data_IF_566560527845
#
_entry.id   IF_566560527845
#
_cell.length_a   1.000
_cell.length_b   1.000
_cell.length_c   1.000
_cell.angle_alpha   90.00
_cell.angle_beta   90.00
_cell.angle_gamma   90.00
#
_symmetry.space_group_name_H-M   'P 1'
#
loop_
_entity.id
_entity.type
_entity.pdbx_description
1 polymer ?
#
# COMPACT_ATOMS: atom_id res chain seq x y z
N UNK A 1 -47.22 -52.99 -42.20
CA UNK A 1 -46.35 -53.21 -41.20
C UNK A 1 -45.11 -52.47 -41.58
N UNK A 2 -44.67 -52.21 -42.60
CA UNK A 2 -43.17 -51.62 -42.70
C UNK A 2 -43.28 -50.16 -42.13
N UNK A 3 -44.63 -49.41 -42.49
CA UNK A 3 -44.72 -47.99 -42.71
C UNK A 3 -44.24 -47.75 -40.65
N UNK A 4 -44.92 -48.72 -39.86
CA UNK A 4 -44.99 -48.29 -38.40
C UNK A 4 -43.48 -48.50 -37.85
N UNK A 5 -42.43 -49.24 -38.15
CA UNK A 5 -41.21 -49.94 -37.89
C UNK A 5 -40.19 -48.46 -38.33
N UNK A 6 -40.73 -47.52 -39.22
CA UNK A 6 -39.93 -46.45 -39.55
C UNK A 6 -40.53 -44.88 -38.90
N UNK A 7 -41.69 -45.29 -38.33
CA UNK A 7 -42.09 -44.41 -37.47
C UNK A 7 -41.65 -44.47 -35.95
N UNK A 8 -41.38 -46.05 -35.58
CA UNK A 8 -40.95 -46.30 -34.48
C UNK A 8 -39.46 -45.47 -34.28
N UNK A 9 -38.88 -45.63 -35.52
CA UNK A 9 -37.19 -45.75 -35.57
C UNK A 9 -36.86 -44.40 -35.05
N UNK A 10 -37.87 -43.70 -35.84
CA UNK A 10 -37.21 -42.24 -36.01
C UNK A 10 -38.13 -41.46 -34.65
N UNK A 11 -39.11 -42.32 -33.88
CA UNK A 11 -39.30 -41.78 -32.63
C UNK A 11 -38.28 -42.18 -31.43
N UNK A 12 -37.20 -43.43 -31.70
CA UNK A 12 -36.37 -43.99 -30.34
C UNK A 12 -35.20 -43.44 -30.66
N UNK A 13 -35.26 -42.56 -32.10
CA UNK A 13 -33.89 -41.90 -32.03
C UNK A 13 -33.86 -40.22 -31.91
N UNK A 14 -34.98 -39.79 -31.79
CA UNK A 14 -35.68 -38.64 -30.92
C UNK A 14 -35.19 -38.71 -29.82
N UNK A 15 -35.79 -39.48 -28.91
CA UNK A 15 -35.85 -39.72 -27.69
C UNK A 15 -34.44 -40.04 -27.36
N UNK A 16 -33.67 -40.58 -28.04
CA UNK A 16 -31.44 -41.12 -27.46
C UNK A 16 -31.39 -39.54 -27.72
N UNK A 17 -31.67 -38.27 -28.70
CA UNK A 17 -30.95 -37.34 -29.13
C UNK A 17 -31.43 -36.08 -27.69
N UNK A 18 -32.70 -36.48 -26.95
CA UNK A 18 -33.13 -35.31 -25.79
C UNK A 18 -31.90 -35.84 -24.47
N UNK A 19 -31.73 -37.14 -24.45
CA UNK A 19 -31.24 -37.69 -23.38
C UNK A 19 -29.37 -36.89 -23.64
N UNK A 20 -28.93 -35.87 -24.26
CA UNK A 20 -27.60 -35.89 -23.88
C UNK A 20 -27.18 -34.55 -24.43
N UNK A 21 -28.50 -33.88 -24.10
CA UNK A 21 -28.30 -32.11 -23.51
C UNK A 21 -28.27 -31.80 -22.28
N UNK A 22 -27.63 -32.82 -21.29
CA UNK A 22 -27.88 -33.19 -19.61
C UNK A 22 -26.96 -33.33 -19.21
N UNK A 23 -25.71 -32.86 -19.54
CA UNK A 23 -24.15 -33.36 -18.49
C UNK A 23 -23.38 -31.70 -19.55
N UNK A 24 -23.76 -30.59 -19.73
CA UNK A 24 -23.09 -29.28 -19.81
C UNK A 24 -23.10 -28.75 -18.35
N UNK A 25 -22.90 -29.76 -17.49
CA UNK A 25 -22.35 -29.15 -15.45
C UNK A 25 -21.50 -28.00 -16.17
N UNK A 26 -21.37 -27.09 -15.71
CA UNK A 26 -20.35 -25.77 -15.53
C UNK A 26 -19.32 -26.64 -15.18
N UNK A 27 -18.23 -27.47 -15.39
CA UNK A 27 -17.17 -27.17 -14.10
C UNK A 27 -16.91 -26.05 -13.90
N UNK A 28 -17.82 -25.72 -12.34
CA UNK A 28 -17.69 -25.25 -11.59
C UNK A 28 -15.60 -25.37 -11.18
N UNK A 29 -15.28 -24.43 -11.64
CA UNK A 29 -13.80 -24.74 -11.58
C UNK A 29 -13.96 -24.56 -9.50
N UNK A 30 -14.20 -25.84 -9.02
CA UNK A 30 -13.90 -26.35 -7.98
C UNK A 30 -12.61 -25.61 -7.73
N UNK A 31 -12.65 -25.07 -7.00
CA UNK A 31 -12.01 -23.86 -6.08
C UNK A 31 -10.95 -25.33 -5.07
N UNK A 32 -10.16 -26.30 -6.23
CA UNK A 32 -8.99 -26.79 -5.63
C UNK A 32 -8.72 -25.58 -4.40
N UNK A 33 -9.03 -25.61 -3.59
CA UNK A 33 -8.14 -24.90 -2.19
C UNK A 33 -7.42 -25.89 -2.02
N UNK A 34 -5.87 -25.51 -2.88
CA UNK A 34 -4.49 -25.84 -2.40
C UNK A 34 -4.37 -26.19 -0.85
N UNK A 35 -4.53 -27.02 -0.64
CA UNK A 35 -4.66 -27.26 1.18
C UNK A 35 -3.43 -26.54 1.99
N UNK A 36 -2.37 -26.29 1.20
CA UNK A 36 -1.83 -25.18 1.48
C UNK A 36 -1.91 -23.70 1.75
N UNK A 37 -2.80 -23.16 0.85
CA UNK A 37 -2.94 -22.05 0.97
C UNK A 37 -4.73 -21.55 1.20
N UNK A 38 -5.13 -22.06 2.59
CA UNK A 38 -6.38 -22.22 3.24
C UNK A 38 -6.91 -20.98 2.99
N UNK A 39 -6.16 -19.67 3.27
CA UNK A 39 -7.10 -18.24 3.00
C UNK A 39 -7.09 -17.35 2.15
N UNK A 40 -6.56 -18.47 0.80
CA UNK A 40 -6.66 -18.05 -0.83
C UNK A 40 -5.74 -16.74 -0.71
N UNK A 41 -6.04 -16.05 -2.50
CA UNK A 41 -5.07 -15.38 -2.51
C UNK A 41 -5.03 -14.00 -2.30
N UNK A 42 -3.68 -13.28 -1.86
CA UNK A 42 -3.13 -12.28 -1.12
C UNK A 42 -2.75 -10.88 -2.09
N UNK A 43 -2.93 -10.23 -2.99
CA UNK A 43 -2.55 -9.06 -3.83
C UNK A 43 -2.23 -8.17 -2.72
N UNK A 44 -0.41 -7.63 -2.87
CA UNK A 44 -0.31 -6.86 -1.92
C UNK A 44 0.37 -5.99 -3.22
N UNK A 45 0.57 -4.91 -3.10
CA UNK A 45 1.35 -3.67 -4.08
C UNK A 45 2.45 -2.94 -3.00
N UNK A 46 4.02 -4.09 -3.08
CA UNK A 46 5.26 -3.75 -2.41
C UNK A 46 6.14 -3.76 -3.26
N UNK A 47 6.16 -3.79 -4.33
CA UNK A 47 7.29 -3.45 -5.03
C UNK A 47 7.16 -2.22 -6.08
N UNK A 48 7.52 -1.08 -4.76
CA UNK A 48 7.75 0.30 -5.19
C UNK A 48 8.95 0.44 -5.01
N UNK A 49 10.08 -0.17 -4.83
CA UNK A 49 11.47 0.10 -4.51
C UNK A 49 11.61 0.76 -3.05
N UNK A 50 10.65 1.16 -2.30
CA UNK A 50 10.61 1.89 -1.23
C UNK A 50 11.51 1.05 0.12
N UNK A 51 11.65 1.75 1.42
CA UNK A 51 12.08 0.72 2.05
C UNK A 51 10.75 0.17 3.11
N UNK A 52 10.00 1.13 3.21
CA UNK A 52 8.41 0.66 3.48
C UNK A 52 8.03 -0.69 2.88
N UNK A 53 7.90 -0.94 1.80
CA UNK A 53 7.70 -2.49 1.51
C UNK A 53 8.67 -3.49 1.52
N UNK A 54 9.47 -2.89 2.43
CA UNK A 54 10.70 -4.12 2.49
C UNK A 54 9.91 -5.53 3.31
N UNK A 55 9.13 -4.98 4.71
CA UNK A 55 8.68 -6.29 5.26
C UNK A 55 7.88 -7.17 4.31
N UNK A 56 7.37 -6.60 3.39
CA UNK A 56 6.20 -7.44 2.72
C UNK A 56 7.22 -8.43 2.14
N UNK A 57 8.17 -7.66 1.21
CA UNK A 57 9.08 -8.23 0.49
C UNK A 57 9.85 -9.48 1.15
N UNK A 58 10.38 -8.95 2.32
CA UNK A 58 10.99 -10.13 2.85
C UNK A 58 10.14 -11.82 3.59
N UNK A 59 8.71 -10.95 3.98
CA UNK A 59 7.42 -11.85 4.43
C UNK A 59 7.19 -13.21 3.14
N UNK A 60 7.29 -12.44 2.02
CA UNK A 60 7.39 -13.47 0.56
C UNK A 60 8.75 -14.07 0.36
N UNK A 61 9.95 -13.40 0.62
CA UNK A 61 10.84 -14.14 0.09
C UNK A 61 10.95 -15.67 1.08
N UNK A 62 10.55 -15.12 2.28
CA UNK A 62 11.02 -16.22 3.60
C UNK A 62 9.83 -17.55 3.50
N UNK A 63 8.66 -17.27 2.69
CA UNK A 63 7.29 -17.99 2.64
C UNK A 63 6.68 -17.56 3.85
N UNK A 64 7.15 -16.68 4.57
CA UNK A 64 5.73 -16.60 5.86
C UNK A 64 4.22 -16.78 5.50
N UNK A 65 3.82 -15.73 4.30
CA UNK A 65 2.57 -15.99 3.88
C UNK A 65 2.39 -17.25 3.49
N UNK A 66 2.67 -18.06 2.70
CA UNK A 66 2.86 -18.93 2.54
C UNK A 66 2.65 -20.20 3.83
N UNK A 67 3.90 -20.19 4.86
CA UNK A 67 3.33 -20.70 6.02
C UNK A 67 2.05 -20.46 7.10
N UNK A 68 1.97 -19.04 6.64
CA UNK A 68 0.21 -18.65 7.41
C UNK A 68 -1.04 -19.41 6.20
N UNK A 69 -0.60 -20.17 5.22
CA UNK A 69 -1.53 -20.70 4.28
C UNK A 69 -2.05 -19.28 3.36
N UNK A 70 -1.73 -18.17 2.90
CA UNK A 70 -1.64 -17.21 1.89
C UNK A 70 -1.26 -17.22 1.04
N UNK A 71 -1.52 -17.31 -0.31
CA UNK A 71 -0.84 -17.50 -1.79
C UNK A 71 -0.85 -15.67 -2.39
N UNK A 72 0.31 -15.07 -1.02
CA UNK A 72 0.43 -13.86 -1.65
C UNK A 72 1.29 -13.60 -3.29
N UNK A 73 1.25 -12.64 -3.85
CA UNK A 73 1.65 -11.91 -4.91
C UNK A 73 1.38 -10.18 -4.62
N UNK A 74 2.91 -9.89 -4.84
CA UNK A 74 3.72 -8.61 -4.62
C UNK A 74 3.37 -8.45 -6.30
N UNK A 75 2.59 -7.21 -5.88
CA UNK A 75 2.89 -5.95 -7.30
C UNK A 75 3.54 -4.81 -7.29
N UNK A 76 3.71 -4.17 -8.45
CA UNK A 76 4.22 -2.88 -8.67
C UNK A 76 3.25 -2.10 -8.58
N UNK A 77 3.20 -0.33 -9.12
CA UNK A 77 2.30 0.41 -9.55
C UNK A 77 2.72 2.20 -8.73
N UNK A 78 1.13 2.66 -8.91
CA UNK A 78 0.91 4.22 -8.68
C UNK A 78 0.26 4.17 -7.57
N UNK A 79 0.08 4.85 -6.63
CA UNK A 79 -0.61 5.65 -5.22
C UNK A 79 -2.25 5.56 -5.97
N UNK A 80 -2.42 5.85 -7.05
CA UNK A 80 -4.53 5.79 -6.81
C UNK A 80 -4.45 4.20 -7.87
N UNK A 81 -3.75 3.59 -8.64
CA UNK A 81 -3.79 2.24 -8.46
C UNK A 81 -4.02 1.67 -7.15
N UNK A 82 -3.42 1.52 -6.38
CA UNK A 82 -3.87 1.01 -4.35
C UNK A 82 -5.23 2.12 -3.73
N UNK A 83 -5.25 3.11 -4.10
CA UNK A 83 -6.45 3.58 -4.02
C UNK A 83 -7.55 2.83 -4.34
N UNK A 84 -7.86 2.81 -6.01
CA UNK A 84 -8.73 2.33 -6.95
C UNK A 84 -8.61 0.50 -6.29
N UNK A 85 -7.47 -0.10 -6.24
CA UNK A 85 -7.44 -1.76 -5.58
C UNK A 85 -7.84 -1.56 -4.24
N UNK A 86 -7.87 -1.18 -3.65
CA UNK A 86 -8.43 -1.14 -1.94
C UNK A 86 -9.77 -0.92 -2.10
N UNK A 87 -10.33 0.19 -3.08
CA UNK A 87 -12.08 0.19 -3.10
C UNK A 87 -12.69 -0.62 -3.52
N UNK A 88 -11.85 -1.25 -5.05
CA UNK A 88 -12.40 -2.32 -5.90
C UNK A 88 -12.05 -3.94 -5.02
N UNK A 89 -11.55 -3.78 -4.24
CA UNK A 89 -11.16 -4.96 -3.20
C UNK A 89 -9.97 -6.37 -4.23
N UNK A 90 -9.43 -5.57 -4.99
CA UNK A 90 -8.36 -5.85 -5.36
C UNK A 90 -6.85 -6.01 -4.82
N UNK A 91 -6.52 -4.86 -4.03
CA UNK A 91 -5.80 -5.13 -3.02
C UNK A 91 -6.55 -4.94 -1.52
N UNK A 92 -6.64 -6.03 -0.71
CA UNK A 92 -7.03 -6.19 0.69
C UNK A 92 -6.45 -5.57 1.97
N UNK A 93 -4.92 -5.32 1.59
CA UNK A 93 -3.71 -4.66 2.34
C UNK A 93 -3.34 -3.91 1.72
N UNK A 94 -2.50 -3.20 2.28
CA UNK A 94 -1.39 -1.69 1.81
C UNK A 94 -0.12 -1.83 2.96
N UNK A 95 0.60 -0.82 2.75
CA UNK A 95 1.43 -0.22 4.18
C UNK A 95 0.92 1.09 4.03
N UNK A 96 0.51 1.46 4.93
CA UNK A 96 -0.29 2.68 5.12
C UNK A 96 0.28 3.77 6.14
N UNK A 97 0.19 4.82 6.07
CA UNK A 97 1.01 5.69 7.63
C UNK A 97 -0.25 7.27 7.73
N UNK A 98 0.98 7.95 8.30
CA UNK A 98 -0.25 9.55 8.60
C UNK A 98 -0.92 9.98 7.38
N UNK A 99 -0.95 9.33 5.78
CA UNK A 99 -1.35 10.21 4.92
C UNK A 99 -2.61 9.57 4.67
N UNK A 100 -3.04 8.48 5.45
CA UNK A 100 -4.16 8.10 5.37
C UNK A 100 -5.10 8.48 6.05
N UNK A 101 -4.90 9.27 7.25
CA UNK A 101 -5.66 9.37 8.73
C UNK A 101 -6.93 10.58 7.63
N UNK A 102 -6.38 11.65 7.33
CA UNK A 102 -7.52 12.17 6.10
C UNK A 102 -8.81 11.43 5.30
N UNK A 103 -8.35 10.65 4.53
CA UNK A 103 -9.01 9.67 3.81
C UNK A 103 -9.91 8.95 4.86
N UNK A 104 -9.59 7.96 6.11
CA UNK A 104 -10.41 7.42 7.38
C UNK A 104 -11.44 8.35 7.63
N UNK A 105 -10.72 9.82 7.71
CA UNK A 105 -11.71 10.68 8.40
C UNK A 105 -12.69 11.08 7.89
N UNK A 106 -12.09 11.29 6.08
CA UNK A 106 -13.72 11.30 5.53
C UNK A 106 -14.17 10.12 4.78
N UNK A 107 -14.21 9.24 5.43
CA UNK A 107 -15.43 7.51 5.63
C UNK A 107 -14.47 6.56 4.53
N UNK A 108 -13.52 6.56 4.29
CA UNK A 108 -12.64 5.63 3.54
C UNK A 108 -12.93 4.54 4.65
N UNK A 109 -13.39 3.28 4.45
CA UNK A 109 -13.43 2.52 5.14
C UNK A 109 -11.98 1.06 5.14
N UNK A 110 -11.00 1.87 5.75
CA UNK A 110 -9.69 1.53 6.50
C UNK A 110 -9.67 1.12 7.58
N UNK A 111 -8.97 -0.14 7.58
CA UNK A 111 -8.55 -0.46 9.51
C UNK A 111 -7.06 -0.34 9.38
N UNK A 112 -6.59 -0.12 10.59
CA UNK A 112 -4.93 -0.28 10.61
C UNK A 112 -5.01 -1.49 11.81
N UNK A 113 -4.35 -2.64 11.10
CA UNK A 113 -4.30 -3.74 11.61
C UNK A 113 -3.08 -4.00 12.36
N UNK A 114 -1.91 -3.36 11.92
CA UNK A 114 -1.07 -3.81 12.78
C UNK A 114 0.36 -2.78 12.24
N UNK A 115 1.23 -2.64 12.89
CA UNK A 115 2.66 -1.31 12.59
C UNK A 115 3.58 -2.54 11.57
N UNK A 116 3.75 -1.91 10.33
CA UNK A 116 5.25 -2.94 9.71
C UNK A 116 6.24 -2.37 9.95
N UNK A 117 6.42 -1.16 10.16
CA UNK A 117 8.14 -0.65 10.74
C UNK A 117 8.01 0.55 11.11
N UNK A 118 9.11 1.28 11.69
CA UNK A 118 9.13 2.42 12.76
C UNK A 118 10.52 3.58 12.26
N UNK A 119 10.27 4.34 12.26
CA UNK A 119 11.63 5.43 11.87
C UNK A 119 12.47 5.59 10.83
N UNK A 120 11.30 5.58 9.80
CA UNK A 120 11.86 5.75 8.10
C UNK A 120 11.94 7.17 7.98
N UNK A 121 11.26 8.46 9.04
CA UNK A 121 11.52 9.45 8.65
C UNK A 121 12.83 10.18 9.74
N UNK A 122 13.67 11.04 8.51
CA UNK A 122 14.54 11.94 10.08
C UNK A 122 13.82 13.40 9.75
N UNK A 123 14.32 13.85 10.84
CA UNK A 123 14.84 15.33 10.74
C UNK A 123 16.12 15.60 10.27
N UNK A 124 16.40 16.15 9.74
CA UNK A 124 17.82 16.66 9.29
C UNK A 124 18.35 18.08 9.50
N UNK A 125 19.59 18.66 9.74
CA UNK A 125 19.77 20.11 9.44
C UNK A 125 21.38 19.94 9.41
N UNK A 126 21.59 21.07 8.71
CA UNK A 126 22.83 21.49 7.96
C UNK A 126 23.80 21.28 9.29
N UNK A 127 25.16 20.22 9.16
CA UNK A 127 26.42 20.09 10.15
C UNK A 127 26.76 21.99 11.01
N UNK A 128 26.73 22.53 9.89
CA UNK A 128 27.04 24.00 10.94
C UNK A 128 25.42 24.45 11.39
N UNK A 129 24.56 23.76 11.53
CA UNK A 129 23.72 24.54 12.08
C UNK A 129 23.69 24.83 13.49
N UNK A 130 23.06 25.91 13.87
CA UNK A 130 22.73 26.39 15.20
C UNK A 130 21.72 25.52 15.91
N UNK A 131 20.93 25.21 15.28
CA UNK A 131 19.72 24.27 16.39
C UNK A 131 20.64 22.95 16.45
N UNK A 132 20.63 22.76 17.67
CA UNK A 132 20.67 21.71 18.71
C UNK A 132 19.98 20.93 19.51
N UNK A 133 18.71 21.38 19.71
CA UNK A 133 17.60 20.70 20.48
C UNK A 133 16.37 20.91 19.32
N UNK A 134 15.04 20.56 19.55
CA UNK A 134 13.84 20.17 19.36
C UNK A 134 13.56 22.09 19.57
N UNK A 135 13.58 22.84 20.48
CA UNK A 135 12.96 24.13 20.81
C UNK A 135 13.38 24.88 19.91
N UNK A 136 15.39 24.53 19.38
CA UNK A 136 15.23 25.37 18.38
C UNK A 136 14.93 25.38 17.02
N UNK A 137 14.05 24.31 16.94
CA UNK A 137 13.12 24.76 15.63
C UNK A 137 11.78 25.47 15.62
N UNK A 138 11.62 26.54 16.43
CA UNK A 138 10.93 27.53 16.79
C UNK A 138 11.23 28.83 15.96
N UNK A 139 10.70 29.19 14.70
CA UNK A 139 11.07 30.15 13.78
C UNK A 139 11.25 29.39 13.12
N UNK A 140 11.75 28.60 12.99
CA UNK A 140 12.55 27.56 11.08
C UNK A 140 11.69 27.25 10.35
N UNK A 141 12.61 26.90 8.58
CA UNK A 141 11.70 27.08 7.96
C UNK A 141 11.81 25.23 7.99
N UNK A 142 10.92 24.97 7.45
CA UNK A 142 11.29 22.86 7.95
C UNK A 142 10.44 22.36 6.30
N UNK A 143 11.58 22.43 5.53
CA UNK A 143 11.69 21.46 4.38
C UNK A 143 10.77 19.87 4.17
N UNK A 144 9.29 19.80 3.31
CA UNK A 144 8.97 18.87 3.05
C UNK A 144 8.65 18.27 1.87
N UNK A 145 8.39 17.02 1.40
CA UNK A 145 8.18 16.76 0.14
C UNK A 145 6.78 16.72 -0.34
N UNK A 146 5.99 17.10 0.51
CA UNK A 146 4.13 17.48 0.15
C UNK A 146 3.83 18.12 1.20
N UNK A 147 2.95 18.90 1.69
CA UNK A 147 2.28 19.61 2.66
C UNK A 147 0.85 18.67 3.02
N UNK A 148 1.04 18.45 4.26
CA UNK A 148 0.35 17.42 4.68
C UNK A 148 0.42 15.55 4.66
N UNK A 149 1.72 15.39 3.80
CA UNK A 149 2.35 14.48 3.87
C UNK A 149 3.14 13.75 5.11
N UNK A 150 3.55 12.56 4.83
CA UNK A 150 3.97 11.77 6.16
C UNK A 150 5.36 12.58 7.01
N UNK A 151 6.29 13.17 6.30
CA UNK A 151 6.88 13.66 6.94
C UNK A 151 6.87 14.95 7.74
N UNK A 152 5.85 15.86 7.15
CA UNK A 152 4.98 16.95 7.39
C UNK A 152 4.66 16.41 8.89
N UNK A 153 3.56 15.51 8.79
CA UNK A 153 3.16 15.15 9.81
C UNK A 153 4.18 14.20 11.23
N UNK A 154 5.20 13.27 10.74
CA UNK A 154 6.17 13.46 11.90
C UNK A 154 6.78 14.28 12.55
N UNK A 155 7.10 15.57 11.57
CA UNK A 155 7.81 16.72 12.28
C UNK A 155 7.06 17.30 13.16
N UNK A 156 5.60 17.32 12.12
CA UNK A 156 4.78 17.71 13.20
C UNK A 156 4.62 17.86 14.99
N UNK A 157 4.78 16.08 14.70
CA UNK A 157 4.90 15.52 16.06
C UNK A 157 6.04 16.04 16.99
N UNK A 158 7.25 15.84 16.21
CA UNK A 158 8.46 16.44 16.74
C UNK A 158 8.07 17.56 17.95
N UNK A 159 7.41 18.88 16.62
CA UNK A 159 7.50 20.38 16.95
C UNK A 159 6.40 20.27 18.09
N UNK A 160 5.37 19.71 18.29
CA UNK A 160 4.23 19.40 19.49
C UNK A 160 5.05 18.82 20.79
N UNK A 161 5.42 17.51 20.35
CA UNK A 161 6.71 17.22 21.67
C UNK A 161 7.65 18.10 22.14
N UNK A 162 7.90 19.44 21.51
CA UNK A 162 8.91 20.16 21.82
C UNK A 162 8.43 21.62 22.66
N UNK A 163 6.71 21.12 22.82
CA UNK A 163 6.09 22.32 23.04
C UNK A 163 5.69 23.36 22.73
N UNK A 164 6.09 23.05 21.44
CA UNK A 164 5.98 24.20 19.75
C UNK A 164 4.44 24.20 19.60
N UNK A 165 3.75 24.57 18.63
CA UNK A 165 2.50 24.91 17.92
C UNK A 165 2.95 24.56 16.50
N UNK A 166 2.93 23.31 15.74
CA UNK A 166 3.69 23.31 14.29
C UNK A 166 2.79 23.73 12.91
N UNK A 167 1.82 24.96 13.76
CA UNK A 167 0.71 25.48 12.68
C UNK A 167 1.41 26.80 12.55
N UNK A 168 2.05 27.46 13.83
CA UNK A 168 2.30 29.12 14.07
C UNK A 168 3.42 29.48 14.44
N UNK A 169 4.83 28.31 15.16
CA UNK A 169 5.65 28.48 15.72
C UNK A 169 7.19 27.67 14.51
N UNK A 170 6.07 27.31 13.66
CA UNK A 170 7.58 26.73 12.73
C UNK A 170 6.58 27.16 11.30
N UNK A 171 7.98 27.32 9.85
CA UNK A 171 7.02 27.63 8.51
C UNK A 171 7.22 25.96 7.64
N UNK A 172 6.62 25.62 7.17
CA UNK A 172 6.28 24.93 5.93
C UNK A 172 6.84 25.09 4.53
N UNK A 173 7.78 23.99 3.78
CA UNK A 173 7.94 24.47 2.52
C UNK A 173 7.83 23.61 1.81
N UNK A 174 7.16 22.98 1.02
CA UNK A 174 6.99 22.07 0.28
C UNK A 174 8.45 21.98 -0.97
N UNK A 175 9.10 21.23 -1.29
CA UNK A 175 10.05 20.58 -2.24
C UNK A 175 9.76 19.57 -2.87
N UNK A 176 10.17 19.02 -4.69
CA UNK A 176 9.91 17.80 -4.67
C UNK A 176 10.94 17.21 -3.98
N UNK A 177 10.92 15.77 -3.83
CA UNK A 177 11.79 14.95 -2.91
C UNK A 177 13.39 15.13 -3.20
N UNK A 178 13.97 15.07 -4.60
CA UNK A 178 14.97 15.07 -4.88
C UNK A 178 15.74 16.47 -4.87
N UNK A 179 14.77 17.43 -4.53
CA UNK A 179 15.22 19.15 -4.31
C UNK A 179 15.45 19.74 -3.25
N UNK A 180 15.60 18.46 -2.14
CA UNK A 180 14.88 18.77 -0.37
C UNK A 180 16.47 19.41 -0.31
N UNK A 181 17.39 18.30 -0.36
CA UNK A 181 18.58 18.75 -0.19
C UNK A 181 19.85 20.18 -0.39
N UNK A 182 19.29 20.39 -1.95
CA UNK A 182 19.58 21.26 -2.82
C UNK A 182 19.12 22.65 -1.67
N UNK A 183 18.03 22.67 -1.56
CA UNK A 183 17.33 23.66 -1.01
C UNK A 183 17.90 24.12 0.63
N UNK A 184 18.06 22.91 1.29
CA UNK A 184 18.76 23.54 2.74
C UNK A 184 20.40 23.87 2.51
N UNK A 185 21.29 23.03 1.53
CA UNK A 185 22.45 23.64 1.23
C UNK A 185 22.70 25.43 0.61
N UNK A 186 21.32 25.85 0.21
CA UNK A 186 21.13 26.91 -0.35
C UNK A 186 20.77 28.06 0.68
N UNK A 187 20.15 27.48 2.18
CA UNK A 187 19.79 28.34 3.14
C UNK A 187 18.38 28.53 2.82
N UNK A 188 17.64 28.39 1.78
CA UNK A 188 15.85 28.11 1.50
C UNK A 188 15.25 27.60 2.67
N UNK A 189 15.91 26.55 3.78
CA UNK A 189 15.09 26.11 4.32
C UNK A 189 16.42 25.78 5.64
N UNK A 190 15.93 25.49 6.74
CA UNK A 190 16.82 25.48 7.79
C UNK A 190 16.83 23.81 8.50
N UNK A 191 15.42 23.23 7.84
CA UNK A 191 15.62 21.66 8.55
C UNK A 191 14.99 20.72 7.00
N UNK A 192 15.26 19.90 7.09
CA UNK A 192 14.72 18.85 6.18
C UNK A 192 13.53 17.72 6.66
N UNK A 193 12.32 17.27 7.02
CA UNK A 193 11.80 16.06 7.11
C UNK A 193 12.05 15.24 5.79
N UNK A 194 12.57 13.90 6.13
CA UNK A 194 13.11 13.04 5.35
C UNK A 194 12.69 11.63 4.99
N UNK A 195 12.34 11.07 3.94
CA UNK A 195 12.09 9.71 3.66
C UNK A 195 13.74 8.93 3.73
N UNK A 196 13.69 7.74 5.00
CA UNK A 196 14.61 6.71 4.11
C UNK A 196 14.79 6.30 3.02
N UNK A 197 15.62 5.97 1.84
CA UNK A 197 17.61 5.81 2.89
C UNK A 197 17.68 7.21 2.39
N UNK A 198 17.04 8.71 2.09
CA UNK A 198 18.02 9.81 1.64
C UNK A 198 18.34 10.85 2.98
N UNK A 199 17.13 10.47 4.18
CA UNK A 199 16.83 10.86 5.46
C UNK A 199 18.34 10.54 6.28
N UNK A 200 18.73 8.82 5.95
CA UNK A 200 19.73 8.23 6.76
C UNK A 200 20.92 8.81 6.26
N UNK A 201 21.07 9.05 4.68
CA UNK A 201 22.04 9.80 3.89
C UNK A 201 22.00 10.76 4.22
N UNK A 202 21.38 11.96 4.54
CA UNK A 202 21.79 13.41 4.77
C UNK A 202 22.40 13.66 6.44
N UNK A 203 22.41 12.30 7.66
CA UNK A 203 22.36 12.34 8.96
C UNK A 203 24.14 12.52 8.52
#
# INVERSE_FOLDING_TARGET
>A
MKKYKNLLIVLLIAVLALSLAGCGGTKDTSNTQNSKYKYGKLKIQALDGSVCGAPSYVAYQKGFFAKEGLDAELVSGTADAMKTGLQTGEFVITNGDFAWFASIQNGVDLKVIGGLHHGCIKIVVPPESNIKSTQDLKGKTIGVDAIGGTPMAVASVVVANAGLDPQKDVKWLAYPQDQLLQAIKKGEIDVISYWDPFGKLAQ
#
